data_IF_078407679604
#
_entry.id   IF_078407679604
#
_cell.length_a   1.000
_cell.length_b   1.000
_cell.length_c   1.000
_cell.angle_alpha   90.00
_cell.angle_beta   90.00
_cell.angle_gamma   90.00
#
_symmetry.space_group_name_H-M   'P 1'
#
loop_
_entity.id
_entity.type
_entity.pdbx_description
1 polymer ?
2 polymer ?
3 non-polymer ?
4 water ?
#
# COMPACT_ATOMS: atom_id res chain seq x y z
N UNK A 10 -11.86 13.52 -7.81
CA UNK A 10 -10.76 12.55 -7.80
C UNK A 10 -9.95 12.60 -6.50
N UNK A 11 -9.65 11.43 -5.93
CA UNK A 11 -8.89 11.34 -4.70
C UNK A 11 -7.73 10.37 -4.91
N UNK A 12 -6.52 10.83 -4.61
CA UNK A 12 -5.33 9.98 -4.67
C UNK A 12 -5.03 9.46 -3.27
N UNK A 13 -4.75 8.16 -3.17
CA UNK A 13 -4.56 7.47 -1.91
C UNK A 13 -3.23 6.73 -2.01
N UNK A 14 -2.26 7.13 -1.20
CA UNK A 14 -1.00 6.39 -1.10
C UNK A 14 -1.18 5.19 -0.18
N UNK A 15 -0.71 4.03 -0.59
CA UNK A 15 -0.80 2.80 0.21
C UNK A 15 0.61 2.22 0.36
N UNK A 16 1.08 2.08 1.61
CA UNK A 16 2.45 1.59 1.80
C UNK A 16 2.61 1.01 3.20
N UNK A 17 3.71 0.31 3.42
CA UNK A 17 3.97 -0.22 4.74
C UNK A 17 5.18 -1.14 4.74
N UNK A 18 5.37 -1.80 5.88
CA UNK A 18 6.50 -2.71 6.11
C UNK A 18 7.81 -2.07 5.70
N UNK A 19 8.00 -0.82 6.16
CA UNK A 19 9.23 -0.08 5.89
C UNK A 19 10.38 -0.62 6.74
N UNK A 20 10.11 -0.93 8.01
CA UNK A 20 11.11 -1.46 8.93
C UNK A 20 12.31 -0.54 9.01
N UNK A 21 12.03 0.76 9.20
CA UNK A 21 13.06 1.77 9.42
C UNK A 21 13.07 2.04 10.93
N UNK A 22 14.26 2.00 11.57
CA UNK A 22 15.58 1.86 10.95
C UNK A 22 16.26 0.49 11.11
N UNK A 23 15.55 -0.51 11.66
CA UNK A 23 16.24 -1.74 12.01
C UNK A 23 16.62 -2.59 10.79
N UNK A 24 15.81 -2.57 9.73
CA UNK A 24 16.16 -3.34 8.55
C UNK A 24 16.60 -2.49 7.38
N UNK A 25 16.14 -1.25 7.31
CA UNK A 25 16.45 -0.35 6.21
C UNK A 25 16.59 1.05 6.77
N UNK A 26 17.50 1.81 6.16
CA UNK A 26 17.77 3.15 6.70
C UNK A 26 16.78 4.19 6.18
N UNK A 27 16.17 3.98 5.01
CA UNK A 27 15.33 5.02 4.45
C UNK A 27 14.47 4.47 3.31
N UNK A 28 13.47 5.25 2.94
CA UNK A 28 12.73 5.00 1.71
C UNK A 28 13.67 5.17 0.51
N UNK A 29 13.54 4.35 -0.53
CA UNK A 29 14.35 4.56 -1.74
C UNK A 29 14.20 5.97 -2.26
N UNK A 30 15.33 6.58 -2.65
CA UNK A 30 15.35 8.00 -3.00
C UNK A 30 14.36 8.31 -4.11
N UNK A 31 14.23 7.43 -5.10
CA UNK A 31 13.36 7.72 -6.24
C UNK A 31 11.89 7.62 -5.86
N UNK A 32 11.55 6.79 -4.87
CA UNK A 32 10.19 6.79 -4.32
C UNK A 32 9.92 8.10 -3.60
N UNK A 33 10.84 8.48 -2.71
CA UNK A 33 10.74 9.74 -1.99
C UNK A 33 10.59 10.92 -2.95
N UNK A 34 11.31 10.91 -4.08
CA UNK A 34 11.18 12.01 -5.03
C UNK A 34 9.79 12.03 -5.68
N UNK A 35 9.12 10.88 -5.77
CA UNK A 35 7.79 10.82 -6.37
C UNK A 35 6.69 11.38 -5.46
N UNK A 36 6.90 11.43 -4.15
CA UNK A 36 5.87 11.80 -3.19
C UNK A 36 6.03 13.27 -2.83
N UNK A 37 5.41 14.14 -3.62
CA UNK A 37 5.50 15.57 -3.37
C UNK A 37 4.43 16.01 -2.37
N UNK A 38 4.78 16.72 -1.31
CA UNK A 38 3.76 17.17 -0.36
C UNK A 38 2.60 17.86 -1.07
N UNK A 39 1.38 17.59 -0.61
CA UNK A 39 0.20 18.22 -1.17
C UNK A 39 -0.41 17.50 -2.36
N UNK A 40 0.30 16.59 -2.99
CA UNK A 40 -0.26 15.94 -4.16
C UNK A 40 -1.30 14.89 -3.80
N UNK A 41 -1.08 14.16 -2.71
CA UNK A 41 -1.87 13.00 -2.34
C UNK A 41 -2.86 13.38 -1.25
N UNK A 42 -4.08 12.86 -1.34
CA UNK A 42 -5.14 13.27 -0.41
C UNK A 42 -5.21 12.41 0.84
N UNK A 43 -4.90 11.12 0.73
CA UNK A 43 -5.04 10.18 1.83
C UNK A 43 -3.86 9.22 1.81
N UNK A 44 -3.45 8.79 3.00
CA UNK A 44 -2.40 7.79 3.12
C UNK A 44 -2.91 6.67 4.01
N UNK A 45 -2.84 5.44 3.50
CA UNK A 45 -3.22 4.25 4.24
C UNK A 45 -1.97 3.40 4.40
N UNK A 46 -1.54 3.23 5.64
CA UNK A 46 -0.27 2.58 5.94
C UNK A 46 -0.54 1.28 6.68
N UNK A 47 0.02 0.18 6.18
CA UNK A 47 -0.23 -1.13 6.78
C UNK A 47 0.54 -1.37 8.06
N UNK A 48 1.46 -0.47 8.44
CA UNK A 48 2.20 -0.58 9.68
C UNK A 48 3.64 -1.02 9.47
N UNK A 49 4.29 -1.38 10.59
CA UNK A 49 5.72 -1.68 10.64
C UNK A 49 6.56 -0.55 10.05
N UNK A 50 6.39 0.63 10.64
CA UNK A 50 7.12 1.82 10.24
C UNK A 50 8.65 1.80 10.43
N UNK A 51 9.22 1.51 11.62
CA UNK A 51 8.54 1.18 12.86
C UNK A 51 8.65 2.25 13.95
N UNK A 52 9.03 3.47 13.58
CA UNK A 52 9.26 4.54 14.55
C UNK A 52 8.51 5.80 14.13
N UNK A 53 8.46 6.77 15.05
CA UNK A 53 7.79 8.05 14.82
C UNK A 53 8.39 8.85 13.68
N UNK A 54 9.68 8.67 13.39
CA UNK A 54 10.30 9.36 12.27
C UNK A 54 9.50 9.13 10.99
N UNK A 55 9.10 7.89 10.73
CA UNK A 55 8.40 7.58 9.49
C UNK A 55 6.98 8.09 9.52
N UNK A 56 6.34 8.12 10.70
CA UNK A 56 5.03 8.71 10.80
C UNK A 56 5.10 10.22 10.55
N UNK A 57 6.11 10.88 11.11
CA UNK A 57 6.30 12.30 10.84
C UNK A 57 6.47 12.56 9.34
N UNK A 58 7.22 11.70 8.65
CA UNK A 58 7.42 11.87 7.22
C UNK A 58 6.10 11.78 6.46
N UNK A 59 5.27 10.76 6.76
CA UNK A 59 3.99 10.64 6.06
C UNK A 59 3.13 11.86 6.32
N UNK A 60 3.23 12.44 7.52
CA UNK A 60 2.42 13.63 7.81
C UNK A 60 2.88 14.85 7.04
N UNK A 61 4.12 14.88 6.55
CA UNK A 61 4.53 15.98 5.69
C UNK A 61 3.92 15.87 4.30
N UNK A 62 3.40 14.70 3.93
CA UNK A 62 2.92 14.48 2.57
C UNK A 62 1.43 14.77 2.40
N UNK A 63 0.62 14.52 3.43
CA UNK A 63 -0.82 14.59 3.31
C UNK A 63 -1.43 14.90 4.67
N UNK A 64 -2.63 15.47 4.64
CA UNK A 64 -3.34 15.82 5.86
C UNK A 64 -4.16 14.72 6.48
N UNK A 65 -4.37 13.61 5.78
CA UNK A 65 -5.21 12.51 6.28
C UNK A 65 -4.40 11.21 6.22
N UNK A 66 -3.78 10.82 7.33
CA UNK A 66 -2.89 9.66 7.38
C UNK A 66 -3.50 8.63 8.31
N UNK A 67 -3.65 7.41 7.82
CA UNK A 67 -4.17 6.30 8.61
C UNK A 67 -3.10 5.21 8.69
N UNK A 68 -2.96 4.61 9.86
CA UNK A 68 -1.97 3.56 10.06
C UNK A 68 -2.53 2.53 11.01
N UNK A 69 -2.26 1.27 10.73
CA UNK A 69 -2.66 0.17 11.59
C UNK A 69 -1.41 -0.46 12.20
N UNK A 70 -1.63 -1.28 13.23
CA UNK A 70 -0.54 -1.75 14.07
C UNK A 70 0.14 -2.95 13.41
N UNK A 71 1.43 -2.82 13.15
CA UNK A 71 2.22 -3.95 12.68
C UNK A 71 2.77 -4.74 13.85
N UNK A 72 3.39 -5.89 13.54
CA UNK A 72 3.89 -6.72 14.63
C UNK A 72 5.27 -6.28 15.14
N UNK A 73 5.93 -5.32 14.48
CA UNK A 73 7.17 -4.75 14.98
C UNK A 73 7.03 -3.28 15.33
N UNK A 74 5.84 -2.69 15.18
CA UNK A 74 5.66 -1.26 15.38
C UNK A 74 5.92 -0.90 16.84
N UNK A 75 6.70 0.17 17.05
CA UNK A 75 6.99 0.64 18.40
C UNK A 75 5.75 1.21 19.06
N UNK A 76 4.97 1.99 18.31
CA UNK A 76 3.71 2.57 18.77
C UNK A 76 2.66 1.47 18.79
N UNK A 77 2.45 0.86 19.95
CA UNK A 77 1.41 -0.17 20.03
C UNK A 77 0.01 0.41 20.08
N UNK A 78 -0.11 1.74 20.07
CA UNK A 78 -1.43 2.34 20.14
C UNK A 78 -2.10 2.52 18.78
N UNK A 79 -1.38 2.28 17.68
CA UNK A 79 -2.05 2.30 16.38
C UNK A 79 -3.20 1.29 16.41
N UNK A 80 -4.36 1.63 15.86
CA UNK A 80 -5.46 0.66 15.83
C UNK A 80 -5.05 -0.59 15.09
N UNK A 81 -5.58 -1.72 15.54
CA UNK A 81 -5.24 -3.00 14.94
C UNK A 81 -5.87 -3.15 13.58
N UNK A 82 -7.03 -2.52 13.36
CA UNK A 82 -7.55 -2.41 12.01
C UNK A 82 -8.35 -1.13 11.90
N UNK A 83 -8.64 -0.74 10.66
CA UNK A 83 -9.32 0.51 10.39
C UNK A 83 -10.15 0.36 9.14
N UNK A 84 -11.28 1.06 9.11
CA UNK A 84 -12.10 1.19 7.92
C UNK A 84 -12.16 2.67 7.59
N UNK A 85 -11.83 3.02 6.36
CA UNK A 85 -11.86 4.41 5.89
C UNK A 85 -12.68 4.45 4.60
N UNK A 86 -13.50 5.48 4.45
CA UNK A 86 -14.30 5.66 3.24
C UNK A 86 -13.75 6.82 2.43
N UNK A 87 -13.49 6.56 1.16
CA UNK A 87 -12.96 7.57 0.25
C UNK A 87 -13.85 7.53 -0.97
N UNK A 88 -14.60 8.60 -1.19
CA UNK A 88 -15.57 8.60 -2.27
C UNK A 88 -16.58 7.50 -2.09
N UNK A 89 -16.86 6.76 -3.16
CA UNK A 89 -17.82 5.68 -3.10
C UNK A 89 -17.26 4.40 -2.48
N UNK A 90 -15.99 4.36 -2.10
CA UNK A 90 -15.33 3.12 -1.69
C UNK A 90 -15.11 3.08 -0.19
N UNK A 91 -15.63 2.03 0.46
CA UNK A 91 -15.25 1.69 1.82
C UNK A 91 -14.03 0.78 1.75
N UNK A 92 -13.00 1.09 2.54
CA UNK A 92 -11.70 0.44 2.43
C UNK A 92 -11.31 -0.08 3.80
N UNK A 93 -10.91 -1.35 3.84
CA UNK A 93 -10.46 -1.98 5.07
C UNK A 93 -8.95 -2.03 5.10
N UNK A 94 -8.39 -1.95 6.30
CA UNK A 94 -6.94 -1.87 6.48
C UNK A 94 -6.53 -2.68 7.70
N UNK A 95 -5.59 -3.61 7.51
CA UNK A 95 -5.05 -4.42 8.60
C UNK A 95 -3.63 -4.83 8.19
N UNK A 96 -2.76 -5.03 9.18
CA UNK A 96 -1.38 -5.32 8.79
C UNK A 96 -1.25 -6.71 8.18
N UNK A 97 -1.91 -7.71 8.77
CA UNK A 97 -2.01 -9.03 8.18
C UNK A 97 -1.21 -10.13 8.84
N UNK A 98 -0.33 -9.80 9.80
CA UNK A 98 0.36 -10.83 10.57
C UNK A 98 -0.58 -11.69 11.38
N UNK A 99 -1.80 -11.21 11.62
CA UNK A 99 -2.80 -11.95 12.36
C UNK A 99 -3.43 -13.08 11.55
N UNK A 100 -3.31 -13.03 10.22
CA UNK A 100 -3.90 -14.04 9.35
C UNK A 100 -2.91 -15.18 9.15
N UNK A 101 -3.31 -16.39 9.56
CA UNK A 101 -2.50 -17.61 9.36
C UNK A 101 -3.33 -18.64 8.59
N UNK A 102 -2.79 -19.19 7.50
CA UNK A 102 -1.51 -18.93 6.83
C UNK A 102 -1.44 -17.49 6.30
N UNK A 103 -0.25 -16.89 6.26
CA UNK A 103 -0.11 -15.51 5.81
C UNK A 103 -0.67 -15.38 4.40
N UNK A 104 -1.46 -14.32 4.18
CA UNK A 104 -2.07 -14.03 2.90
C UNK A 104 -3.21 -14.94 2.51
N UNK A 105 -3.71 -15.76 3.43
CA UNK A 105 -4.74 -16.76 3.10
C UNK A 105 -5.98 -16.11 2.51
N UNK A 106 -6.36 -16.57 1.30
CA UNK A 106 -7.44 -15.94 0.54
C UNK A 106 -8.77 -16.05 1.27
N UNK A 107 -9.11 -17.25 1.75
CA UNK A 107 -10.39 -17.40 2.43
C UNK A 107 -10.47 -16.51 3.67
N UNK A 108 -9.37 -16.39 4.42
CA UNK A 108 -9.38 -15.52 5.59
C UNK A 108 -9.52 -14.06 5.21
N UNK A 109 -8.83 -13.64 4.14
CA UNK A 109 -8.97 -12.24 3.72
C UNK A 109 -10.38 -11.95 3.23
N UNK A 110 -11.00 -12.92 2.55
CA UNK A 110 -12.38 -12.71 2.11
C UNK A 110 -13.32 -12.62 3.30
N UNK A 111 -13.04 -13.35 4.37
CA UNK A 111 -13.85 -13.23 5.58
C UNK A 111 -13.69 -11.86 6.20
N UNK A 112 -12.45 -11.35 6.22
CA UNK A 112 -12.24 -9.97 6.65
C UNK A 112 -12.99 -8.98 5.78
N UNK A 113 -12.95 -9.17 4.45
CA UNK A 113 -13.68 -8.26 3.57
C UNK A 113 -15.15 -8.15 3.99
N UNK A 114 -15.78 -9.30 4.23
CA UNK A 114 -17.20 -9.30 4.58
C UNK A 114 -17.44 -8.70 5.96
N UNK A 115 -16.60 -9.06 6.93
CA UNK A 115 -16.80 -8.57 8.30
C UNK A 115 -16.51 -7.09 8.44
N UNK A 116 -15.50 -6.59 7.74
CA UNK A 116 -15.34 -5.14 7.68
C UNK A 116 -16.40 -4.48 6.83
N UNK A 117 -17.01 -5.25 5.92
CA UNK A 117 -17.99 -4.73 4.95
C UNK A 117 -17.38 -3.62 4.11
N UNK A 118 -16.32 -3.99 3.38
CA UNK A 118 -15.55 -3.04 2.58
C UNK A 118 -15.51 -3.50 1.13
N UNK A 119 -15.42 -2.52 0.22
CA UNK A 119 -15.24 -2.81 -1.19
C UNK A 119 -13.79 -3.18 -1.52
N UNK A 120 -12.85 -2.66 -0.76
CA UNK A 120 -11.43 -2.88 -0.95
C UNK A 120 -10.83 -3.26 0.38
N UNK A 121 -9.99 -4.29 0.41
CA UNK A 121 -9.29 -4.72 1.61
C UNK A 121 -7.79 -4.61 1.37
N UNK A 122 -7.10 -3.82 2.20
CA UNK A 122 -5.65 -3.62 2.11
C UNK A 122 -5.01 -4.36 3.27
N UNK A 123 -4.01 -5.18 2.97
CA UNK A 123 -3.22 -5.85 4.01
C UNK A 123 -1.76 -5.78 3.60
N UNK A 124 -0.89 -6.13 4.53
CA UNK A 124 0.54 -6.16 4.26
C UNK A 124 1.22 -7.43 4.73
N UNK A 125 2.33 -7.26 5.45
CA UNK A 125 3.00 -8.32 6.22
C UNK A 125 3.81 -9.27 5.34
N UNK A 126 3.29 -9.68 4.18
CA UNK A 126 4.01 -10.63 3.35
C UNK A 126 5.19 -10.02 2.62
N UNK A 127 5.25 -8.68 2.49
CA UNK A 127 6.22 -7.97 1.66
C UNK A 127 6.10 -8.33 0.17
N UNK A 128 4.97 -8.91 -0.23
CA UNK A 128 4.69 -9.23 -1.62
C UNK A 128 3.53 -8.36 -2.10
N UNK A 129 3.77 -7.56 -3.13
CA UNK A 129 2.71 -6.76 -3.73
C UNK A 129 1.62 -7.64 -4.32
N UNK A 130 0.35 -7.29 -4.04
CA UNK A 130 -0.82 -7.90 -4.69
C UNK A 130 -1.84 -6.83 -5.06
N UNK A 131 -2.52 -7.05 -6.20
CA UNK A 131 -3.63 -6.17 -6.58
C UNK A 131 -4.53 -7.02 -7.47
N UNK A 132 -5.67 -7.48 -6.92
CA UNK A 132 -6.50 -8.41 -7.65
C UNK A 132 -7.94 -8.31 -7.18
N UNK A 133 -8.84 -8.72 -8.06
CA UNK A 133 -10.25 -8.82 -7.78
C UNK A 133 -10.59 -10.27 -7.44
N UNK A 134 -11.52 -10.45 -6.50
CA UNK A 134 -11.93 -11.79 -6.09
C UNK A 134 -13.37 -11.71 -5.61
N UNK A 135 -14.26 -12.47 -6.25
CA UNK A 135 -15.70 -12.44 -5.93
C UNK A 135 -16.21 -11.01 -5.78
N UNK A 136 -15.89 -10.20 -6.79
CA UNK A 136 -16.38 -8.82 -6.95
C UNK A 136 -15.96 -7.90 -5.80
N UNK A 137 -14.85 -8.21 -5.15
CA UNK A 137 -14.19 -7.29 -4.22
C UNK A 137 -12.73 -7.18 -4.64
N UNK A 138 -12.07 -6.12 -4.18
CA UNK A 138 -10.69 -5.85 -4.58
C UNK A 138 -9.77 -5.94 -3.36
N UNK A 139 -8.61 -6.56 -3.58
CA UNK A 139 -7.64 -6.85 -2.54
C UNK A 139 -6.29 -6.24 -2.93
N UNK A 140 -5.70 -5.46 -2.05
CA UNK A 140 -4.41 -4.82 -2.31
C UNK A 140 -3.43 -5.16 -1.21
N UNK A 141 -2.19 -5.48 -1.59
CA UNK A 141 -1.06 -5.53 -0.68
C UNK A 141 0.03 -4.68 -1.32
N UNK A 142 0.49 -3.60 -0.68
CA UNK A 142 1.47 -2.71 -1.31
C UNK A 142 2.88 -3.26 -1.31
N UNK A 143 3.11 -4.40 -0.67
CA UNK A 143 4.46 -4.89 -0.50
C UNK A 143 5.18 -4.02 0.52
N UNK A 144 6.51 -4.08 0.47
CA UNK A 144 7.37 -3.31 1.35
C UNK A 144 7.97 -2.14 0.58
N UNK A 145 7.69 -0.92 1.03
CA UNK A 145 8.19 0.26 0.34
C UNK A 145 9.71 0.38 0.37
N UNK A 146 10.38 -0.32 1.30
CA UNK A 146 11.84 -0.30 1.40
C UNK A 146 12.50 -1.54 0.84
N UNK A 147 11.72 -2.54 0.44
CA UNK A 147 12.30 -3.81 0.07
C UNK A 147 12.88 -4.54 1.26
N UNK A 148 12.29 -4.34 2.43
CA UNK A 148 12.78 -4.97 3.64
C UNK A 148 12.70 -6.48 3.52
N UNK A 149 13.76 -7.16 3.92
CA UNK A 149 13.70 -8.61 4.02
C UNK A 149 12.63 -9.01 5.02
N UNK A 150 12.16 -10.24 4.92
CA UNK A 150 11.39 -10.76 6.04
C UNK A 150 11.90 -12.15 6.41
N UNK A 151 11.13 -12.89 7.21
CA UNK A 151 11.61 -14.18 7.69
C UNK A 151 11.80 -15.17 6.55
N UNK A 152 11.01 -15.03 5.48
CA UNK A 152 10.88 -16.08 4.47
C UNK A 152 11.42 -15.70 3.10
N UNK A 153 11.04 -14.55 2.58
CA UNK A 153 11.17 -14.31 1.14
C UNK A 153 12.64 -14.10 0.75
N UNK A 154 12.90 -14.31 -0.55
CA UNK A 154 14.28 -14.39 -1.08
C UNK A 154 14.71 -13.04 -1.65
N UNK A 155 14.82 -12.06 -0.74
CA UNK A 155 15.11 -10.65 -1.04
C UNK A 155 14.00 -10.00 -1.86
N UNK A 156 13.71 -8.73 -1.56
CA UNK A 156 12.41 -8.13 -1.81
C UNK A 156 12.55 -6.93 -2.73
N UNK A 157 11.64 -6.82 -3.70
CA UNK A 157 11.57 -5.63 -4.54
C UNK A 157 10.79 -4.52 -3.81
N UNK A 158 11.36 -3.34 -3.64
CA UNK A 158 10.61 -2.22 -3.03
C UNK A 158 9.37 -1.86 -3.85
N UNK A 159 8.26 -1.60 -3.15
CA UNK A 159 7.07 -1.18 -3.88
C UNK A 159 6.13 -0.37 -2.99
N UNK A 160 5.29 0.42 -3.64
CA UNK A 160 4.17 1.08 -2.98
C UNK A 160 3.03 1.18 -3.97
N UNK A 161 1.83 1.49 -3.48
CA UNK A 161 0.65 1.54 -4.34
C UNK A 161 0.06 2.95 -4.29
N UNK A 162 -0.52 3.37 -5.41
CA UNK A 162 -1.29 4.61 -5.45
C UNK A 162 -2.65 4.29 -6.05
N UNK A 163 -3.72 4.59 -5.30
CA UNK A 163 -5.08 4.42 -5.77
C UNK A 163 -5.61 5.76 -6.24
N UNK A 164 -6.17 5.76 -7.44
CA UNK A 164 -6.77 6.93 -8.07
C UNK A 164 -8.28 6.66 -8.13
N UNK A 165 -9.04 7.34 -7.28
CA UNK A 165 -10.44 7.04 -7.08
C UNK A 165 -11.29 8.17 -7.66
N UNK A 166 -12.19 7.84 -8.57
CA UNK A 166 -13.17 8.79 -9.09
C UNK A 166 -14.47 8.05 -9.35
N UNK A 167 -15.56 8.52 -8.73
CA UNK A 167 -16.89 7.92 -8.89
C UNK A 167 -16.79 6.47 -8.44
N UNK A 168 -17.17 5.50 -9.26
CA UNK A 168 -17.24 4.11 -8.84
C UNK A 168 -16.06 3.32 -9.36
N UNK A 169 -15.00 4.00 -9.76
CA UNK A 169 -13.86 3.37 -10.39
C UNK A 169 -12.60 3.69 -9.57
N UNK A 170 -11.79 2.68 -9.31
CA UNK A 170 -10.49 2.88 -8.70
C UNK A 170 -9.45 2.36 -9.66
N UNK A 171 -8.46 3.19 -9.98
CA UNK A 171 -7.34 2.78 -10.79
C UNK A 171 -6.17 2.62 -9.84
N UNK A 172 -5.66 1.39 -9.71
CA UNK A 172 -4.61 1.07 -8.76
C UNK A 172 -3.29 1.02 -9.50
N UNK A 173 -2.35 1.87 -9.10
CA UNK A 173 -0.99 1.87 -9.66
C UNK A 173 -0.04 1.23 -8.66
N UNK A 174 0.84 0.36 -9.15
CA UNK A 174 1.91 -0.21 -8.34
C UNK A 174 3.22 0.33 -8.86
N UNK A 175 4.05 0.83 -7.95
CA UNK A 175 5.37 1.35 -8.27
C UNK A 175 6.38 0.36 -7.72
N UNK A 176 7.34 -0.03 -8.54
CA UNK A 176 8.37 -0.97 -8.10
C UNK A 176 9.72 -0.39 -8.46
N UNK A 177 10.69 -0.56 -7.57
CA UNK A 177 12.08 -0.17 -7.87
C UNK A 177 12.74 -1.41 -8.45
N UNK A 178 12.93 -1.41 -9.77
CA UNK A 178 13.44 -2.56 -10.51
C UNK A 178 14.88 -2.23 -10.89
N UNK A 179 15.83 -2.85 -10.20
CA UNK A 179 17.20 -2.37 -10.26
C UNK A 179 17.31 -1.01 -9.61
N UNK A 180 17.59 0.01 -10.41
CA UNK A 180 17.70 1.38 -9.89
C UNK A 180 16.64 2.30 -10.48
N UNK A 181 15.65 1.77 -11.20
CA UNK A 181 14.65 2.60 -11.86
C UNK A 181 13.25 2.22 -11.42
N UNK A 182 12.37 3.21 -11.37
CA UNK A 182 10.97 2.96 -11.01
C UNK A 182 10.20 2.52 -12.25
N UNK A 183 9.42 1.45 -12.12
CA UNK A 183 8.50 1.02 -13.17
C UNK A 183 7.11 0.88 -12.57
N UNK A 184 6.08 0.88 -13.42
CA UNK A 184 4.71 0.95 -12.95
C UNK A 184 3.85 -0.08 -13.68
N UNK A 185 2.76 -0.47 -13.00
CA UNK A 185 1.70 -1.26 -13.61
C UNK A 185 0.40 -0.72 -13.04
N UNK A 186 -0.69 -0.88 -13.81
CA UNK A 186 -1.98 -0.29 -13.48
C UNK A 186 -3.05 -1.33 -13.62
N UNK A 187 -4.02 -1.32 -12.70
CA UNK A 187 -5.15 -2.24 -12.74
C UNK A 187 -6.42 -1.47 -12.40
N UNK A 188 -7.46 -1.67 -13.19
CA UNK A 188 -8.73 -0.99 -12.99
C UNK A 188 -9.75 -1.89 -12.29
N UNK A 189 -10.54 -1.29 -11.40
CA UNK A 189 -11.61 -1.96 -10.69
C UNK A 189 -12.84 -1.05 -10.60
N UNK A 190 -14.03 -1.65 -10.70
CA UNK A 190 -15.29 -0.94 -10.65
C UNK A 190 -16.18 -1.52 -9.56
N UNK A 191 -16.79 -0.65 -8.76
CA UNK A 191 -17.85 -1.12 -7.87
C UNK A 191 -18.94 -1.73 -8.72
N UNK A 192 -19.31 -2.99 -8.48
CA UNK A 192 -20.41 -3.59 -9.25
C UNK A 192 -21.74 -2.88 -8.97
N UNK B 2 5.42 9.91 -17.99
CA UNK B 2 5.40 8.46 -18.22
C UNK B 2 6.47 7.71 -17.43
N UNK B 3 6.19 6.45 -17.09
CA UNK B 3 7.20 5.56 -16.58
C UNK B 3 7.15 4.26 -17.36
N UNK B 4 8.27 3.55 -17.46
CA UNK B 4 8.24 2.25 -18.13
C UNK B 4 7.35 1.29 -17.37
N UNK B 5 6.71 0.38 -18.09
CA UNK B 5 5.90 -0.65 -17.46
C UNK B 5 6.79 -1.70 -16.82
N UNK B 6 6.29 -2.32 -15.76
CA UNK B 6 7.07 -3.35 -15.07
C UNK B 6 7.29 -4.54 -16.01
N UNK B 7 6.22 -5.01 -16.63
CA UNK B 7 6.29 -6.07 -17.62
C UNK B 7 6.15 -5.49 -19.01
N UNK B 8 6.98 -5.94 -19.94
CA UNK B 8 6.86 -5.52 -21.31
C UNK B 8 7.82 -4.41 -21.67
N UNK B 9 7.51 -3.74 -22.78
CA UNK B 9 8.43 -2.78 -23.36
C UNK B 9 7.97 -1.33 -23.21
N UNK B 10 6.68 -1.06 -23.12
CA UNK B 10 6.16 0.28 -23.25
C UNK B 10 6.30 1.17 -22.02
N UNK B 11 5.39 2.15 -21.94
CA UNK B 11 5.38 3.13 -20.87
C UNK B 11 3.94 3.32 -20.45
N UNK B 12 3.77 3.89 -19.25
CA UNK B 12 2.43 4.16 -18.76
C UNK B 12 2.41 5.53 -18.11
N UNK B 13 1.33 6.27 -18.33
CA UNK B 13 1.12 7.53 -17.62
C UNK B 13 0.65 7.22 -16.21
N UNK B 14 1.10 8.01 -15.23
CA UNK B 14 0.73 7.78 -13.84
C UNK B 14 0.49 9.10 -13.13
N UNK B 15 -0.30 9.10 -12.05
CA UNK B 15 -0.75 10.36 -11.45
C UNK B 15 0.33 11.14 -10.71
N UNK B 16 1.50 10.57 -10.44
CA UNK B 16 2.52 11.31 -9.68
C UNK B 16 3.52 11.96 -10.63
X LIG C 1 -2.85 13.03 -14.31
X LIG C 1 -1.60 13.60 -13.83
X LIG C 1 -3.17 11.79 -13.60
X LIG C 1 -2.74 12.74 -15.74
X LIG C 1 -3.92 14.01 -14.10
#
# INVERSE_FOLDING_TARGET
>A
GSPEFGTRDRMLVLVLGDLHIPHRCNSLPAKFKKLLVPGKIQHILCTGNLCTKESYDYLKTLAGDVHIVRGDFDENLNYPEQKVVTVGQFKIGLIHGHQVIPWGDMASLALLQRQFDVDILISGHTHKFEAFEHENKFYINPGSATGAYNALETNIIPSFVLMDIQASTVVTYVYQLIGDDVKVERIEYKKP
>B
XYLPTITGVGHLWHPL
>C hetero
1 SO4 S O1 O2 O3 O4
#
